data_IF_112688816664
#
_entry.id   IF_112688816664
#
_cell.length_a   1.000
_cell.length_b   1.000
_cell.length_c   1.000
_cell.angle_alpha   90.00
_cell.angle_beta   90.00
_cell.angle_gamma   90.00
#
_symmetry.space_group_name_H-M   'P 1'
#
loop_
_entity.id
_entity.type
_entity.pdbx_description
1 polymer ?
#
# COMPACT_ATOMS: atom_id res chain seq x y z
N UNK A 1 -9.48 -11.60 -7.46
CA UNK A 1 -8.42 -10.33 -7.86
C UNK A 1 -8.05 -9.50 -5.86
N UNK A 2 -6.92 -8.85 -6.22
CA UNK A 2 -6.05 -8.81 -5.01
C UNK A 2 -6.51 -7.07 -4.89
N UNK A 3 -6.13 -6.59 -3.62
CA UNK A 3 -6.34 -5.03 -3.32
C UNK A 3 -5.35 -4.76 -2.34
N UNK A 4 -5.26 -3.62 -2.75
CA UNK A 4 -3.33 -3.22 -2.37
C UNK A 4 -3.64 -2.36 -1.19
N UNK A 5 -2.84 -2.45 -0.12
CA UNK A 5 -2.38 -1.96 1.09
C UNK A 5 -0.88 -1.53 1.69
N UNK A 6 -0.46 -0.63 1.98
CA UNK A 6 0.67 -0.32 2.54
C UNK A 6 0.74 0.75 3.72
N UNK A 7 1.52 -0.29 4.12
CA UNK A 7 1.95 0.28 5.88
C UNK A 7 2.92 0.91 5.71
N UNK A 8 3.26 2.02 5.87
CA UNK A 8 4.51 3.19 6.10
C UNK A 8 4.36 4.16 8.06
N UNK A 9 5.66 4.21 8.23
CA UNK A 9 5.55 4.70 9.61
C UNK A 9 6.75 5.81 9.60
N UNK A 10 6.37 7.02 10.56
CA UNK A 10 7.00 7.98 10.67
C UNK A 10 8.74 7.49 11.27
N UNK A 11 9.86 8.02 10.61
CA UNK A 11 11.04 8.19 10.67
C UNK A 11 11.30 7.97 12.14
N UNK A 12 10.66 9.98 12.49
CA UNK A 12 10.52 10.50 13.49
C UNK A 12 10.03 9.73 15.00
N UNK A 13 8.97 9.07 14.80
CA UNK A 13 8.59 8.18 15.64
C UNK A 13 7.77 6.88 15.50
N UNK A 14 8.61 6.30 14.96
CA UNK A 14 8.54 4.98 14.80
C UNK A 14 7.03 3.89 15.08
N UNK A 15 6.21 4.35 15.85
CA UNK A 15 5.38 3.71 16.17
C UNK A 15 4.40 4.55 15.78
N UNK A 16 4.35 5.30 15.07
CA UNK A 16 3.39 6.35 14.36
C UNK A 16 3.40 5.60 12.78
N UNK A 17 2.39 5.16 12.96
CA UNK A 17 1.84 4.24 11.62
C UNK A 17 0.78 4.90 11.33
N UNK A 18 0.73 4.46 9.47
CA UNK A 18 -0.72 4.54 8.69
C UNK A 18 -0.82 3.64 7.84
N UNK A 19 -1.96 3.15 7.68
CA UNK A 19 -2.22 2.54 6.52
C UNK A 19 -2.65 3.05 5.50
N UNK A 20 -2.13 3.21 3.74
CA UNK A 20 -2.72 3.66 2.87
C UNK A 20 -3.48 2.73 2.04
N UNK A 21 -4.39 2.42 2.00
CA UNK A 21 -5.77 1.67 0.94
C UNK A 21 -5.32 2.57 -0.38
N UNK A 22 -4.87 1.84 -1.27
CA UNK A 22 -4.97 1.54 -2.87
C UNK A 22 -6.73 2.09 -2.99
N UNK A 23 -6.82 3.51 -3.94
CA UNK A 23 -8.08 3.94 -4.54
C UNK A 23 -8.37 3.32 -6.00
N UNK A 24 -7.28 2.84 -6.41
CA UNK A 24 -7.33 2.11 -7.56
C UNK A 24 -7.35 0.68 -7.28
N UNK A 25 -8.23 -0.06 -8.73
CA UNK A 25 -8.18 -1.28 -8.54
C UNK A 25 -9.58 -1.68 -8.23
N UNK A 26 -9.65 -2.97 -7.52
CA UNK A 26 -8.71 -4.25 -7.49
C UNK A 26 -8.35 -4.48 -8.86
N UNK A 27 -6.77 -5.38 -8.72
CA UNK A 27 -6.28 -6.21 -9.86
C UNK A 27 -6.44 -7.30 -9.64
N UNK A 28 -6.28 -7.55 -10.84
CA UNK A 28 -6.43 -9.51 -11.38
C UNK A 28 -5.65 -10.49 -11.08
N UNK A 29 -4.63 -9.94 -11.23
CA UNK A 29 -3.32 -10.68 -10.45
C UNK A 29 -2.39 -10.20 -9.03
N UNK A 30 -1.92 -11.33 -8.33
CA UNK A 30 -0.82 -10.81 -7.30
C UNK A 30 -0.02 -9.93 -7.93
N UNK A 31 0.53 -10.14 -8.87
CA UNK A 31 1.65 -9.43 -9.79
C UNK A 31 1.38 -7.83 -9.49
N UNK A 32 -0.09 -7.74 -10.06
CA UNK A 32 -0.25 -6.32 -10.53
C UNK A 32 -0.38 -5.60 -9.35
N UNK A 33 -0.99 -6.41 -8.05
CA UNK A 33 -1.14 -5.95 -6.66
C UNK A 33 0.04 -5.25 -6.04
N UNK A 34 1.42 -6.24 -6.59
CA UNK A 34 3.02 -6.21 -5.69
C UNK A 34 3.02 -4.92 -6.60
N UNK A 35 3.28 -4.61 -7.88
CA UNK A 35 3.31 -3.58 -8.58
C UNK A 35 3.29 -2.26 -8.43
N UNK A 36 1.71 -2.20 -7.45
CA UNK A 36 0.59 -1.18 -7.14
C UNK A 36 1.69 -0.71 -5.88
N UNK A 37 2.14 -2.00 -4.87
CA UNK A 37 2.11 -1.46 -3.68
C UNK A 37 3.63 -0.67 -3.53
N UNK A 38 4.36 -1.05 -4.38
CA UNK A 38 5.93 -0.72 -4.94
C UNK A 38 5.83 0.77 -5.57
N UNK A 39 4.72 0.73 -6.00
CA UNK A 39 4.73 2.48 -6.95
C UNK A 39 3.67 4.08 -5.59
N UNK A 40 2.94 2.60 -5.08
CA UNK A 40 2.49 3.50 -3.82
C UNK A 40 3.61 3.69 -2.42
N UNK A 41 4.55 2.94 -2.45
CA UNK A 41 5.10 3.49 -1.33
C UNK A 41 6.18 4.06 -1.88
N UNK A 42 6.54 4.48 -3.07
CA UNK A 42 7.85 5.59 -3.74
C UNK A 42 6.94 6.92 -3.33
N UNK A 43 5.77 6.97 -3.86
CA UNK A 43 4.62 8.13 -4.05
C UNK A 43 4.39 8.58 -2.51
N UNK A 44 4.60 7.67 -1.40
CA UNK A 44 4.88 8.00 0.20
C UNK A 44 6.09 8.43 0.36
N UNK A 45 6.57 8.44 0.24
CA UNK A 45 8.35 8.72 0.35
C UNK A 45 8.53 10.03 -0.13
N UNK A 46 7.76 10.29 -1.38
CA UNK A 46 8.48 11.57 -2.15
C UNK A 46 7.08 12.84 -1.97
N UNK A 47 6.27 12.43 -0.51
CA UNK A 47 5.58 13.46 -0.15
C UNK A 47 6.30 14.19 0.45
N UNK A 48 6.58 15.41 0.51
CA UNK A 48 6.93 16.91 0.66
C UNK A 48 6.03 16.97 2.21
N UNK A 49 7.29 17.19 3.58
CA UNK A 49 6.36 17.73 4.37
C UNK A 49 5.57 16.24 5.80
N UNK A 50 5.91 15.05 4.97
CA UNK A 50 5.92 14.26 5.60
C UNK A 50 7.01 13.15 5.65
N UNK A 51 8.34 12.71 6.75
CA UNK A 51 8.66 11.13 6.73
C UNK A 51 8.29 10.43 7.02
N UNK A 52 7.76 9.85 6.33
CA UNK A 52 6.84 8.79 6.50
C UNK A 52 7.88 7.37 5.35
N UNK A 53 7.85 6.52 5.98
CA UNK A 53 8.75 5.56 4.88
C UNK A 53 7.82 3.95 5.39
N UNK A 54 7.96 3.63 3.99
CA UNK A 54 7.25 2.51 3.85
C UNK A 54 7.17 1.29 4.62
N UNK A 55 6.98 0.38 5.63
CA UNK A 55 7.16 -0.60 5.85
C UNK A 55 6.97 -1.94 5.57
N UNK A 56 5.59 -2.12 5.01
CA UNK A 56 5.60 -3.19 4.96
C UNK A 56 3.81 -2.74 3.82
N UNK A 57 3.43 -4.22 3.17
CA UNK A 57 3.01 -4.03 2.37
C UNK A 57 1.94 -5.03 2.41
N UNK A 58 0.59 -5.50 1.48
CA UNK A 58 -0.19 -6.52 1.51
C UNK A 58 -1.22 -6.25 0.46
N UNK A 59 -1.10 -7.64 -0.06
CA UNK A 59 -1.87 -7.87 -0.92
C UNK A 59 -3.06 -8.76 -0.65
N UNK A 60 -4.11 -8.26 -0.50
CA UNK A 60 -5.51 -9.17 -0.04
C UNK A 60 -6.50 -9.42 -1.14
N UNK A 61 -6.34 -11.21 -1.09
CA UNK A 61 -8.00 -11.96 -2.25
C UNK A 61 -8.78 -11.29 -1.32
N UNK A 62 -9.73 -10.61 -2.49
CA UNK A 62 -11.51 -10.31 -2.42
C UNK A 62 -11.76 -11.38 -2.70
N UNK A 63 -12.98 -12.16 -1.79
CA UNK A 63 -13.60 -13.04 -2.26
C UNK A 63 -14.75 -12.13 -2.14
N UNK A 64 -15.77 -13.42 -2.84
CA UNK A 64 -17.35 -12.58 -3.57
C UNK A 64 -17.43 -11.77 -4.64
N UNK A 65 -15.58 -11.71 -5.04
CA UNK A 65 -15.74 -10.95 -6.78
C UNK A 65 -16.32 -11.71 -7.41
N UNK A 66 -15.81 -13.09 -7.77
CA UNK A 66 -16.55 -13.88 -8.51
C UNK A 66 -17.51 -14.07 -9.31
N UNK A 67 -18.83 -13.14 -8.04
CA UNK A 67 -20.26 -13.89 -8.74
C UNK A 67 -20.64 -12.80 -9.95
#
# INVERSE_FOLDING_TARGET
MFKTLVLACSLSVPTDCWEFNDTRGPYKTYEQCVSRAYEMGNNIMEMKGYDLKPRNFRCTQLKGQEL
#
